data_IF_813506524153
#
_entry.id   IF_813506524153
#
_cell.length_a   1.000
_cell.length_b   1.000
_cell.length_c   1.000
_cell.angle_alpha   90.00
_cell.angle_beta   90.00
_cell.angle_gamma   90.00
#
_symmetry.space_group_name_H-M   'P 1'
#
loop_
_entity.id
_entity.type
_entity.pdbx_description
1 polymer ?
#
# COMPACT_ATOMS: atom_id res chain seq x y z
N UNK A 1 4.58 10.36 8.49
CA UNK A 1 4.57 9.55 8.00
C UNK A 1 3.61 9.54 6.75
N UNK A 2 2.38 8.61 7.34
CA UNK A 2 1.29 8.00 6.78
C UNK A 2 0.38 9.23 6.47
N UNK A 3 0.67 10.33 7.43
CA UNK A 3 -0.41 11.33 7.18
C UNK A 3 0.53 12.24 5.97
N UNK A 4 1.32 12.09 5.35
CA UNK A 4 2.06 12.91 4.29
C UNK A 4 1.56 11.86 3.21
N UNK A 5 1.47 10.52 2.64
CA UNK A 5 1.10 10.00 1.98
C UNK A 5 -0.46 9.42 1.82
N UNK A 6 -1.19 9.71 2.73
CA UNK A 6 -2.82 10.15 2.58
C UNK A 6 -2.65 11.56 2.73
N UNK A 7 -2.44 12.69 2.15
CA UNK A 7 -2.50 14.20 2.13
C UNK A 7 -2.42 14.08 0.72
N UNK A 8 -1.65 13.19 -0.05
CA UNK A 8 -1.49 12.67 -1.61
C UNK A 8 -2.78 11.96 -2.05
N UNK A 9 -3.13 10.98 -1.50
CA UNK A 9 -3.61 9.99 -1.98
C UNK A 9 -5.41 10.23 -2.04
N UNK A 10 -5.44 11.01 -0.72
CA UNK A 10 -7.16 10.84 -0.07
C UNK A 10 -7.84 12.30 -1.20
N UNK A 11 -9.50 11.85 -1.18
CA UNK A 11 -10.12 12.71 -1.81
C UNK A 11 -10.11 12.70 -3.67
N UNK A 12 -9.60 11.62 -3.72
CA UNK A 12 -9.37 11.52 -5.44
C UNK A 12 -7.99 12.52 -5.84
N UNK A 13 -7.37 13.11 -4.93
CA UNK A 13 -6.03 13.87 -5.42
C UNK A 13 -4.87 13.10 -6.33
N UNK A 14 -4.82 12.07 -5.86
CA UNK A 14 -4.20 11.05 -6.63
C UNK A 14 -4.37 10.28 -8.13
N UNK A 15 -4.58 11.02 -8.99
CA UNK A 15 -4.92 11.05 -10.42
C UNK A 15 -6.44 10.35 -10.33
N UNK A 16 -7.40 11.00 -9.89
CA UNK A 16 -8.65 10.39 -9.17
C UNK A 16 -9.28 9.27 -8.70
N UNK A 17 -8.19 8.88 -8.26
CA UNK A 17 -8.44 7.29 -8.14
C UNK A 17 -9.08 7.47 -6.55
N UNK A 18 -10.18 6.29 -6.22
CA UNK A 18 -10.30 6.50 -4.95
C UNK A 18 -9.58 5.92 -3.80
N UNK A 19 -8.69 6.16 -2.81
CA UNK A 19 -8.39 5.43 -1.85
C UNK A 19 -8.80 5.73 -0.31
N UNK A 20 -9.18 4.60 0.33
CA UNK A 20 -9.24 4.29 1.89
C UNK A 20 -7.94 4.19 2.66
N UNK A 21 -7.72 4.52 3.95
CA UNK A 21 -6.88 4.50 4.49
C UNK A 21 -7.54 3.47 5.69
N UNK A 22 -6.97 2.43 6.51
CA UNK A 22 -7.14 1.50 7.47
C UNK A 22 -8.07 0.54 7.28
N UNK A 23 -8.46 -0.02 6.32
CA UNK A 23 -9.55 -0.49 5.69
C UNK A 23 -9.70 -2.06 6.01
N UNK A 24 -10.41 -2.86 7.04
CA UNK A 24 -10.85 -3.85 6.98
C UNK A 24 -11.23 -4.50 5.67
N UNK A 25 -9.85 -5.88 5.06
CA UNK A 25 -10.38 -6.29 4.13
C UNK A 25 -10.19 -7.50 4.34
N UNK A 26 -11.12 -8.85 4.54
CA UNK A 26 -11.44 -10.06 5.45
C UNK A 26 -10.93 -9.67 6.94
N UNK A 27 -10.04 -10.91 7.21
CA UNK A 27 -9.50 -11.01 8.20
C UNK A 27 -8.68 -10.05 8.48
N UNK A 28 -7.56 -8.91 7.76
CA UNK A 28 -6.75 -7.90 7.96
C UNK A 28 -7.33 -6.66 7.76
N UNK A 29 -6.12 -5.84 7.98
CA UNK A 29 -6.70 -4.06 7.91
C UNK A 29 -5.27 -3.90 6.61
N UNK A 30 -5.92 -3.22 5.86
CA UNK A 30 -5.01 -2.68 4.69
C UNK A 30 -4.31 -1.27 4.98
N UNK A 31 -3.59 -0.41 5.51
CA UNK A 31 -2.58 1.05 5.69
C UNK A 31 -3.64 2.00 4.44
N UNK A 32 -4.07 1.02 3.38
CA UNK A 32 -4.51 2.05 2.25
C UNK A 32 -4.87 0.97 0.56
N UNK A 33 -5.99 1.32 0.46
CA UNK A 33 -6.67 0.53 -0.45
C UNK A 33 -7.43 1.13 -1.40
N UNK A 34 -6.45 1.06 -3.14
CA UNK A 34 -7.65 1.46 -4.03
C UNK A 34 -8.35 0.58 -4.44
N UNK A 35 -10.23 0.42 -4.58
CA UNK A 35 -10.65 -1.11 -4.48
C UNK A 35 -10.94 -0.80 -6.02
N UNK A 36 -10.81 0.29 -6.89
CA UNK A 36 -10.98 0.44 -8.13
C UNK A 36 -9.79 -0.17 -9.18
N UNK A 37 -9.12 0.15 -8.34
CA UNK A 37 -7.52 -0.72 -9.42
C UNK A 37 -7.39 -1.57 -8.70
N UNK A 38 -7.68 -2.08 -7.67
CA UNK A 38 -7.34 -3.45 -6.87
C UNK A 38 -5.87 -3.48 -6.32
N UNK A 39 -5.76 -2.02 -5.59
CA UNK A 39 -3.97 -2.12 -5.48
C UNK A 39 -4.16 -1.96 -3.27
N UNK A 40 -3.17 -2.17 -2.80
CA UNK A 40 -2.94 -1.97 -1.45
C UNK A 40 -1.86 -1.48 -1.44
N UNK A 41 -1.52 -0.53 -0.11
CA UNK A 41 -0.45 0.23 0.01
C UNK A 41 -0.41 0.20 1.44
N UNK A 42 0.90 -0.81 1.29
CA UNK A 42 1.07 -0.86 3.29
C UNK A 42 2.92 -0.28 3.60
N UNK A 43 2.26 0.46 5.23
CA UNK A 43 3.81 1.14 4.98
C UNK A 43 4.25 0.56 6.53
N UNK A 44 5.76 -0.42 5.67
CA UNK A 44 6.31 -0.68 7.13
C UNK A 44 7.08 -0.03 7.75
N UNK A 45 6.74 -0.49 9.46
CA UNK A 45 7.57 0.17 10.31
C UNK A 45 8.69 -0.07 11.25
N UNK A 46 9.34 -1.63 10.37
CA UNK A 46 10.49 -2.06 11.08
C UNK A 46 10.39 -2.47 12.59
N UNK A 47 9.43 -3.43 12.57
CA UNK A 47 9.09 -4.67 13.60
C UNK A 47 9.55 -5.75 12.63
N UNK A 48 10.69 -6.43 11.80
CA UNK A 48 11.17 -7.50 11.35
C UNK A 48 12.36 -7.73 11.83
N UNK A 49 11.92 -8.78 13.09
CA UNK A 49 13.01 -8.97 14.41
C UNK A 49 12.41 -10.25 14.84
N UNK A 50 11.97 -10.91 14.68
CA UNK A 50 11.02 -12.33 15.21
C UNK A 50 10.52 -13.42 13.80
N UNK A 51 10.97 -13.94 13.38
CA UNK A 51 10.99 -15.29 12.57
C UNK A 51 8.93 -15.66 12.77
N UNK A 52 9.12 -15.26 13.67
CA UNK A 52 7.32 -15.98 13.54
C UNK A 52 6.31 -14.68 12.73
N UNK A 53 7.12 -13.64 12.53
CA UNK A 53 6.04 -13.27 11.44
C UNK A 53 6.12 -13.14 9.95
N UNK A 54 7.34 -13.65 9.53
CA UNK A 54 7.46 -14.17 7.93
C UNK A 54 6.36 -14.67 7.19
N UNK A 55 6.12 -16.25 8.23
CA UNK A 55 5.03 -17.13 7.42
C UNK A 55 3.29 -16.11 7.59
N UNK A 56 3.23 -15.44 8.35
CA UNK A 56 2.15 -14.60 8.66
C UNK A 56 1.69 -13.67 7.61
N UNK A 57 3.39 -12.71 7.47
CA UNK A 57 3.03 -11.96 6.53
C UNK A 57 3.34 -12.32 5.32
N UNK A 58 3.82 -13.71 4.49
CA UNK A 58 3.84 -14.69 3.45
C UNK A 58 1.85 -15.32 3.49
N UNK A 59 1.74 -15.74 4.60
CA UNK A 59 -0.30 -15.80 4.20
C UNK A 59 -1.17 -14.41 3.87
N UNK A 60 -0.76 -13.53 4.88
CA UNK A 60 -1.45 -12.68 4.52
C UNK A 60 -1.34 -11.95 3.01
N UNK A 61 -0.16 -11.75 2.20
CA UNK A 61 0.58 -11.37 1.45
C UNK A 61 -0.48 -12.20 0.47
N UNK A 62 -0.31 -13.65 0.49
CA UNK A 62 -1.11 -14.51 -0.73
C UNK A 62 -2.71 -14.68 -0.29
N UNK A 63 -2.92 -14.10 0.86
CA UNK A 63 -4.77 -14.05 0.91
C UNK A 63 -5.21 -12.88 0.44
N UNK A 64 -4.58 -11.97 0.47
CA UNK A 64 -4.82 -10.12 -0.39
C UNK A 64 -4.78 -10.44 -1.87
N UNK A 65 -4.22 -11.53 -2.03
CA UNK A 65 -3.43 -11.51 -3.95
C UNK A 65 -4.90 -12.59 -4.15
N UNK A 66 -5.40 -13.80 -3.42
CA UNK A 66 -6.04 -14.27 -3.73
C UNK A 66 -7.53 -13.25 -3.75
N UNK A 67 -7.88 -12.41 -3.15
CA UNK A 67 -8.81 -11.70 -3.30
C UNK A 67 -8.40 -10.94 -4.53
N UNK A 68 -7.72 -10.92 -4.92
CA UNK A 68 -7.43 -10.08 -6.59
C UNK A 68 -6.54 -8.72 -6.27
N UNK A 69 -6.02 -8.62 -4.91
CA UNK A 69 -5.36 -7.31 -5.07
C UNK A 69 -3.99 -7.12 -4.93
N UNK A 70 -3.28 -6.40 -5.87
CA UNK A 70 -1.69 -6.46 -5.53
C UNK A 70 -1.48 -5.63 -4.38
N UNK A 71 -0.23 -6.35 -4.03
CA UNK A 71 0.24 -5.31 -2.67
C UNK A 71 1.54 -4.37 -2.77
N UNK A 72 1.94 -3.26 -2.61
CA UNK A 72 2.66 -2.26 -2.58
C UNK A 72 3.30 -2.30 -1.41
N UNK A 73 4.44 -2.56 -1.00
CA UNK A 73 5.16 -2.52 0.58
C UNK A 73 6.57 -1.50 0.56
N UNK A 74 5.83 -0.51 1.24
CA UNK A 74 7.41 0.68 1.38
C UNK A 74 7.90 0.75 3.07
N UNK A 75 8.94 0.92 3.05
CA UNK A 75 9.74 1.32 4.46
C UNK A 75 9.31 2.51 4.98
N UNK A 76 9.10 2.75 6.41
CA UNK A 76 9.27 4.28 6.36
C UNK A 76 10.24 5.19 6.65
N UNK A 77 11.25 4.76 5.67
CA UNK A 77 12.27 5.48 5.69
C UNK A 77 12.12 6.15 4.46
N UNK A 78 11.61 5.48 2.99
CA UNK A 78 11.09 5.72 2.03
C UNK A 78 10.13 6.46 1.08
N UNK A 79 9.10 6.83 2.16
CA UNK A 79 7.83 8.06 2.04
C UNK A 79 8.37 8.63 2.71
N UNK A 80 9.91 8.91 3.21
CA UNK A 80 10.55 10.26 3.62
C UNK A 80 11.25 11.34 2.87
N UNK A 81 12.17 9.92 2.57
CA UNK A 81 13.76 10.29 1.61
C UNK A 81 13.23 10.14 0.47
N UNK A 82 12.33 9.15 -0.22
CA UNK A 82 12.22 8.53 -1.52
C UNK A 82 11.02 9.14 -1.84
N UNK A 83 10.08 9.80 -1.94
CA UNK A 83 8.72 10.37 -1.57
C UNK A 83 7.75 10.32 -2.94
N UNK A 84 8.71 11.06 -4.13
CA UNK A 84 8.32 10.72 -5.42
C UNK A 84 8.51 9.63 -5.89
N UNK A 85 9.44 8.93 -5.87
CA UNK A 85 9.37 7.24 -6.04
C UNK A 85 8.65 6.57 -5.21
N UNK A 86 8.11 6.92 -4.14
CA UNK A 86 6.89 5.67 -4.04
C UNK A 86 5.29 5.97 -4.79
N UNK A 87 5.22 7.41 -4.76
CA UNK A 87 4.19 8.32 -5.72
C UNK A 87 4.41 7.50 -6.97
N UNK A 88 5.56 7.59 -7.91
CA UNK A 88 5.56 6.97 -8.93
C UNK A 88 5.46 5.08 -9.13
N UNK A 89 5.96 4.91 -7.93
CA UNK A 89 5.35 3.04 -7.82
C UNK A 89 3.88 2.82 -7.36
N UNK A 90 2.97 3.75 -6.88
CA UNK A 90 1.84 4.02 -5.98
C UNK A 90 0.91 3.89 -8.14
N UNK A 91 1.61 4.88 -8.76
CA UNK A 91 1.15 5.46 -10.04
C UNK A 91 0.68 3.90 -10.83
N UNK A 92 2.17 3.37 -11.14
CA UNK A 92 2.34 2.15 -11.88
C UNK A 92 1.79 1.05 -11.87
N UNK A 93 1.21 0.97 -9.85
CA UNK A 93 0.33 -0.13 -9.52
C UNK A 93 -0.86 0.04 -9.75
N UNK A 94 -1.63 1.44 -10.25
CA UNK A 94 -2.63 2.11 -10.89
C UNK A 94 -2.69 1.67 -11.88
N UNK A 95 -1.86 1.06 -12.95
CA UNK A 95 -2.15 0.71 -14.25
C UNK A 95 -1.95 1.89 -14.94
N UNK A 96 -1.06 2.89 -14.82
CA UNK A 96 -1.04 4.08 -15.54
C UNK A 96 0.84 4.00 -15.84
N UNK A 97 0.64 3.88 -17.06
CA UNK A 97 2.07 4.04 -18.11
C UNK A 97 2.84 5.54 -17.93
N UNK A 98 3.96 5.00 -17.71
CA UNK A 98 5.06 6.15 -17.32
C UNK A 98 5.37 6.44 -19.20
N UNK A 99 5.66 8.12 -19.19
CA UNK A 99 5.68 8.47 -20.62
C UNK A 99 6.56 8.15 -21.19
#
# INVERSE_FOLDING_TARGET
MERKLWQELRSRRFHAFKFRRQQPIGPYIADFVCFDAKLIVELDGGQHGLATNEAYDAARTAWLEQEGFRVLRFWNSDVIENFESVLGEIALGLGMKPW
#
